data_IF_313072996801
#
_entry.id   IF_313072996801
#
_cell.length_a   1.000
_cell.length_b   1.000
_cell.length_c   1.000
_cell.angle_alpha   90.00
_cell.angle_beta   90.00
_cell.angle_gamma   90.00
#
_symmetry.space_group_name_H-M   'P 1'
#
loop_
_entity.id
_entity.type
_entity.pdbx_description
1 polymer ?
#
# COMPACT_ATOMS: atom_id res chain seq x y z
N UNK A 1 15.45 23.15 3.25
CA UNK A 1 16.00 21.44 3.66
C UNK A 1 14.75 20.38 3.62
N UNK A 2 14.58 19.59 3.56
CA UNK A 2 13.56 18.58 4.27
C UNK A 2 13.69 17.83 5.29
N UNK A 3 12.78 17.94 6.48
CA UNK A 3 13.00 17.06 7.54
C UNK A 3 13.12 15.06 7.33
N UNK A 4 12.85 15.02 5.78
CA UNK A 4 13.40 13.49 5.80
C UNK A 4 14.83 13.29 5.25
N UNK A 5 15.22 14.53 4.55
CA UNK A 5 16.93 14.69 4.03
C UNK A 5 17.35 14.73 5.39
N UNK A 6 17.24 15.27 6.57
CA UNK A 6 17.87 15.18 7.66
C UNK A 6 17.39 13.72 8.41
N UNK A 7 16.52 13.53 8.41
CA UNK A 7 16.79 11.65 8.71
C UNK A 7 17.63 10.43 8.34
N UNK A 8 17.61 10.54 7.02
CA UNK A 8 18.92 9.81 6.50
C UNK A 8 19.99 10.50 6.83
N UNK A 9 20.08 11.78 6.53
CA UNK A 9 21.81 12.46 6.66
C UNK A 9 22.50 12.66 8.15
N UNK A 10 21.06 12.15 9.32
CA UNK A 10 21.57 12.17 10.83
C UNK A 10 21.89 10.83 10.93
N UNK A 11 23.15 10.58 12.52
CA UNK A 11 24.35 9.63 12.03
C UNK A 11 23.17 8.46 13.76
N UNK A 12 22.83 9.07 14.41
CA UNK A 12 21.49 8.42 15.22
C UNK A 12 20.71 8.08 14.61
N UNK A 13 20.24 7.95 13.25
CA UNK A 13 19.15 7.01 12.85
C UNK A 13 19.15 6.13 12.40
N UNK A 14 18.30 5.17 12.93
CA UNK A 14 18.61 3.68 12.61
C UNK A 14 18.84 3.19 11.65
N UNK A 15 19.21 2.02 10.85
CA UNK A 15 18.76 1.17 9.91
C UNK A 15 17.58 1.50 8.99
N UNK A 16 16.70 0.77 9.92
CA UNK A 16 15.22 0.52 9.79
C UNK A 16 14.77 1.75 8.95
N UNK A 17 14.82 3.25 10.27
CA UNK A 17 14.01 4.53 10.28
C UNK A 17 14.95 4.68 9.03
N UNK A 18 16.55 5.14 8.73
CA UNK A 18 16.35 5.81 7.67
C UNK A 18 16.51 4.96 6.00
N UNK A 19 16.09 3.89 6.16
CA UNK A 19 15.04 3.17 5.24
C UNK A 19 13.54 4.05 5.05
N UNK A 20 13.06 3.34 5.92
CA UNK A 20 11.42 4.77 5.85
C UNK A 20 12.08 6.17 5.35
N UNK A 21 12.51 6.88 6.15
CA UNK A 21 12.53 8.07 5.52
C UNK A 21 12.92 8.03 4.04
N UNK A 22 13.58 6.94 3.85
CA UNK A 22 14.21 7.43 2.35
C UNK A 22 13.07 6.76 1.19
N UNK A 23 12.17 5.68 1.57
CA UNK A 23 10.76 5.14 0.92
C UNK A 23 9.59 6.44 0.66
N UNK A 24 9.83 7.17 2.13
CA UNK A 24 8.67 8.62 1.76
C UNK A 24 9.16 9.64 0.88
N UNK A 25 10.34 9.75 0.70
CA UNK A 25 11.28 10.98 0.04
C UNK A 25 11.08 10.20 -1.07
N UNK A 26 11.17 8.97 -1.62
CA UNK A 26 11.02 8.45 -2.97
C UNK A 26 9.43 8.44 -3.57
N UNK A 27 8.64 8.19 -2.79
CA UNK A 27 7.08 8.33 -2.74
C UNK A 27 6.76 10.02 -3.33
N UNK A 28 7.29 10.80 -2.44
CA UNK A 28 6.84 12.09 -3.19
C UNK A 28 7.41 12.77 -4.07
N UNK A 29 8.70 11.84 -4.78
CA UNK A 29 9.31 12.28 -6.08
C UNK A 29 8.39 11.30 -7.12
N UNK A 30 7.49 10.30 -6.94
CA UNK A 30 7.39 9.47 -7.92
C UNK A 30 5.64 10.43 -7.86
N UNK A 31 4.78 10.47 -7.10
CA UNK A 31 4.07 11.23 -7.19
C UNK A 31 4.17 13.09 -8.34
N UNK A 32 5.45 12.92 -8.90
CA UNK A 32 5.31 14.44 -9.49
C UNK A 32 5.63 13.58 -10.88
N UNK A 33 6.21 12.29 -11.32
CA UNK A 33 6.48 11.42 -12.52
C UNK A 33 5.31 11.00 -12.89
N UNK A 34 4.46 11.16 -13.79
CA UNK A 34 3.51 10.27 -14.36
C UNK A 34 3.87 9.60 -15.60
N UNK A 35 4.55 8.05 -15.53
CA UNK A 35 4.11 7.33 -16.30
C UNK A 35 4.69 7.79 -17.54
N UNK A 36 5.71 7.53 -18.95
CA UNK A 36 6.29 7.04 -19.85
C UNK A 36 6.85 6.34 -19.97
N UNK A 37 7.50 4.97 -19.53
CA UNK A 37 8.45 4.18 -19.58
C UNK A 37 8.01 2.56 -19.52
N UNK A 38 7.73 2.41 -20.78
CA UNK A 38 7.04 0.49 -21.27
C UNK A 38 8.52 0.06 -20.83
N UNK A 39 9.29 0.24 -20.18
CA UNK A 39 10.22 -0.65 -19.32
C UNK A 39 9.95 -1.55 -18.77
N UNK A 40 11.06 -2.99 -18.10
CA UNK A 40 10.38 -3.50 -16.98
C UNK A 40 10.82 -2.94 -15.86
N UNK A 41 9.30 -2.50 -15.23
CA UNK A 41 9.40 -2.40 -13.94
C UNK A 41 9.26 -3.10 -12.63
N UNK A 42 10.65 -3.31 -11.98
CA UNK A 42 10.12 -3.83 -11.03
C UNK A 42 9.72 -2.61 -9.60
N UNK A 43 8.71 -3.48 -9.06
CA UNK A 43 7.85 -2.82 -8.12
C UNK A 43 8.87 -2.04 -7.43
N UNK A 44 8.30 -1.03 -6.45
CA UNK A 44 9.38 -0.11 -6.05
C UNK A 44 10.37 -0.69 -4.86
N UNK A 45 9.64 -1.61 -4.16
CA UNK A 45 10.20 -2.66 -2.76
C UNK A 45 11.33 -3.51 -3.23
N UNK A 46 11.33 -4.21 -4.64
CA UNK A 46 11.73 -4.73 -5.50
C UNK A 46 13.70 -4.84 -5.21
N UNK A 47 14.04 -3.77 -4.92
CA UNK A 47 15.81 -3.82 -4.90
C UNK A 47 16.48 -3.98 -3.63
N UNK A 48 15.86 -3.75 -2.47
CA UNK A 48 16.41 -3.97 -1.48
C UNK A 48 16.00 -5.57 -0.66
N UNK A 49 14.55 -5.99 0.13
CA UNK A 49 14.28 -7.06 0.39
C UNK A 49 14.29 -7.67 0.23
N UNK A 50 12.78 -7.06 -1.27
CA UNK A 50 11.78 -7.64 -1.87
C UNK A 50 12.32 -8.97 -2.66
N UNK A 51 13.88 -8.64 -3.35
CA UNK A 51 14.07 -9.33 -4.54
C UNK A 51 14.50 -11.04 -4.51
N UNK A 52 14.56 -11.24 -3.39
CA UNK A 52 14.50 -12.92 -2.84
C UNK A 52 13.38 -13.41 -1.71
N UNK A 53 12.87 -12.62 -1.44
CA UNK A 53 11.51 -12.71 -0.61
C UNK A 53 10.73 -14.02 -1.02
N UNK A 54 10.36 -14.59 0.24
CA UNK A 54 9.09 -15.33 -0.05
C UNK A 54 7.53 -14.93 -0.42
N UNK A 55 6.54 -15.32 -1.03
CA UNK A 55 5.15 -14.75 -0.67
C UNK A 55 4.85 -14.10 0.56
N UNK A 56 5.21 -15.38 1.64
CA UNK A 56 4.63 -15.24 2.70
C UNK A 56 5.85 -14.10 3.64
N UNK A 57 7.03 -13.54 3.05
CA UNK A 57 7.82 -12.61 3.62
C UNK A 57 6.87 -11.40 2.53
N UNK A 58 6.70 -11.34 2.16
CA UNK A 58 5.96 -10.42 1.15
C UNK A 58 4.89 -9.43 1.95
N UNK A 59 4.21 -10.66 2.18
CA UNK A 59 2.65 -10.80 2.97
C UNK A 59 3.39 -9.54 4.17
N UNK A 60 3.94 -10.40 4.97
CA UNK A 60 4.66 -9.74 6.00
C UNK A 60 4.84 -8.47 6.18
N UNK A 61 5.64 -8.16 5.33
CA UNK A 61 5.98 -6.38 4.66
C UNK A 61 5.14 -5.54 4.41
N UNK A 62 3.91 -6.42 3.61
CA UNK A 62 2.91 -5.52 3.76
C UNK A 62 1.86 -5.49 4.54
N UNK A 63 1.80 -6.49 5.32
CA UNK A 63 1.33 -5.88 7.05
C UNK A 63 2.11 -5.03 7.68
N UNK A 64 3.34 -5.00 7.93
CA UNK A 64 3.94 -4.07 8.67
C UNK A 64 4.00 -2.49 7.95
N UNK A 65 3.69 -2.48 6.52
CA UNK A 65 3.29 -1.26 5.69
C UNK A 65 1.75 -0.71 6.24
N UNK A 66 1.16 -1.49 6.19
CA UNK A 66 -0.40 -1.23 6.58
C UNK A 66 -0.51 -0.81 7.68
N UNK A 67 0.14 -1.58 8.82
CA UNK A 67 0.75 -0.67 10.49
C UNK A 67 1.02 0.48 10.69
N UNK A 68 2.13 0.75 10.01
CA UNK A 68 2.65 1.50 9.76
C UNK A 68 2.17 2.78 9.21
N UNK A 69 1.74 2.79 8.17
CA UNK A 69 0.55 3.86 7.81
C UNK A 69 -0.65 3.74 8.61
N UNK A 70 -1.12 2.87 9.19
CA UNK A 70 -2.32 3.28 10.53
C UNK A 70 -1.95 4.25 11.82
N UNK A 71 -0.43 3.70 12.45
CA UNK A 71 0.48 4.14 13.26
C UNK A 71 0.64 5.84 12.97
N UNK A 72 1.59 6.18 12.13
CA UNK A 72 2.41 7.42 11.54
C UNK A 72 1.58 7.98 10.48
N UNK A 73 0.56 8.45 10.24
CA UNK A 73 0.02 9.34 9.33
C UNK A 73 0.76 10.18 8.92
N UNK A 74 1.28 10.36 7.41
CA UNK A 74 2.57 10.76 7.38
C UNK A 74 2.31 12.74 7.46
N UNK A 75 2.43 13.51 8.00
CA UNK A 75 2.65 14.66 8.36
C UNK A 75 2.04 15.17 7.22
N UNK A 76 0.94 16.40 6.73
CA UNK A 76 0.72 17.15 5.64
C UNK A 76 1.53 17.60 4.71
N UNK A 77 2.70 18.01 4.07
CA UNK A 77 3.60 18.78 3.39
C UNK A 77 2.67 19.40 2.52
N UNK A 78 1.87 20.23 3.46
CA UNK A 78 1.58 21.53 2.19
C UNK A 78 0.12 21.40 1.24
N UNK A 79 -0.33 20.24 1.16
CA UNK A 79 -1.16 19.57 0.68
C UNK A 79 -1.26 18.60 1.14
N UNK A 80 -2.99 18.95 2.12
CA UNK A 80 -3.98 17.50 2.76
C UNK A 80 -3.99 16.44 1.72
N UNK A 81 -3.07 15.83 1.61
CA UNK A 81 -2.87 14.06 0.77
C UNK A 81 -3.88 13.46 1.87
N UNK A 82 -5.37 13.33 1.78
CA UNK A 82 -5.60 12.59 2.89
C UNK A 82 -5.27 10.77 2.41
N UNK A 83 -5.13 10.03 3.19
CA UNK A 83 -4.31 8.77 3.32
C UNK A 83 -5.26 7.92 4.12
N UNK A 84 -5.62 7.38 3.08
CA UNK A 84 -6.82 6.17 2.91
C UNK A 84 -6.75 5.55 4.44
N UNK A 85 -5.92 5.10 4.60
CA UNK A 85 -5.03 3.60 5.51
C UNK A 85 -5.17 4.36 6.90
N UNK A 86 -4.74 5.52 7.00
CA UNK A 86 -5.05 6.55 8.29
C UNK A 86 -5.65 6.74 8.46
N UNK A 87 -6.73 7.26 7.30
CA UNK A 87 -8.19 7.74 7.89
C UNK A 87 -9.62 7.06 8.19
N UNK A 88 -8.69 5.68 8.21
CA UNK A 88 -10.16 4.62 7.67
C UNK A 88 -10.78 4.49 9.48
N UNK A 89 -11.70 4.06 9.67
CA UNK A 89 -12.56 3.53 10.41
C UNK A 89 -11.52 2.68 11.79
N UNK A 90 -11.73 2.79 13.09
CA UNK A 90 -10.81 1.96 14.07
C UNK A 90 -11.31 0.37 13.57
N UNK A 91 -11.99 0.40 13.29
CA UNK A 91 -12.71 -1.06 13.51
C UNK A 91 -12.65 -1.75 12.68
N UNK A 92 -12.01 -0.87 11.20
CA UNK A 92 -11.77 -1.56 10.05
C UNK A 92 -10.51 -2.55 10.92
N UNK A 93 -10.41 -3.67 10.05
CA UNK A 93 -9.17 -4.60 10.14
C UNK A 93 -8.50 -4.90 8.86
N UNK A 94 -7.18 -5.57 8.65
CA UNK A 94 -6.72 -5.84 7.53
C UNK A 94 -5.75 -7.44 8.21
N UNK A 95 -6.60 -8.06 6.98
CA UNK A 95 -5.84 -9.35 7.63
C UNK A 95 -4.97 -10.00 6.26
N UNK A 96 -3.67 -10.05 5.55
CA UNK A 96 -3.29 -10.47 4.83
C UNK A 96 -2.33 -11.76 4.75
N UNK A 97 -2.70 -12.60 3.51
CA UNK A 97 -1.98 -13.46 3.40
C UNK A 97 -1.82 -13.99 1.91
N UNK A 98 -0.65 -14.77 2.19
CA UNK A 98 0.27 -15.48 0.92
C UNK A 98 -0.59 -17.17 0.27
N UNK A 99 -1.23 -16.95 -0.33
CA UNK A 99 -2.03 -17.80 -0.43
C UNK A 99 -1.39 -18.95 -2.02
N UNK A 100 -1.27 -20.59 -1.65
CA UNK A 100 -1.22 -21.10 -3.00
C UNK A 100 0.58 -20.71 -3.78
N UNK A 101 1.39 -20.15 -3.39
CA UNK A 101 2.48 -20.07 -3.67
C UNK A 101 2.53 -19.08 -4.94
N UNK A 102 1.47 -18.32 -4.80
CA UNK A 102 1.06 -17.50 -6.08
C UNK A 102 0.21 -16.23 -6.00
N UNK A 103 -0.45 -16.49 -5.29
CA UNK A 103 -1.04 -15.13 -4.61
C UNK A 103 -0.89 -14.31 -3.05
N UNK A 104 -1.33 -13.05 -3.18
CA UNK A 104 -1.34 -12.21 -2.12
C UNK A 104 -2.64 -11.34 -2.13
N UNK A 105 -3.91 -12.01 -0.50
CA UNK A 105 -5.05 -11.65 -0.20
C UNK A 105 -4.74 -10.64 0.85
N UNK A 106 -5.20 -9.33 0.73
CA UNK A 106 -5.80 -8.65 1.64
C UNK A 106 -7.50 -8.21 2.03
N UNK A 107 -7.46 -9.07 3.08
CA UNK A 107 -9.06 -8.84 3.36
C UNK A 107 -8.82 -7.63 4.39
N UNK A 108 -9.88 -6.67 3.69
CA UNK A 108 -10.62 -5.61 4.66
C UNK A 108 -11.98 -5.88 5.53
N UNK A 109 -11.78 -5.96 7.11
CA UNK A 109 -13.60 -6.65 7.31
C UNK A 109 -13.80 -5.43 8.59
N UNK A 110 -15.13 -5.58 9.02
CA UNK A 110 -15.03 -4.38 10.01
C UNK A 110 -15.22 -3.09 9.64
N UNK A 111 -16.17 -3.18 8.43
CA UNK A 111 -16.14 -1.64 8.05
C UNK A 111 -17.66 -1.25 8.03
N UNK A 112 -17.61 0.26 9.00
CA UNK A 112 -18.82 0.35 9.38
C UNK A 112 -19.80 0.96 8.16
N UNK A 113 -21.07 0.48 8.17
CA UNK A 113 -21.85 0.25 7.05
C UNK A 113 -22.07 2.06 6.45
N UNK A 114 -22.13 2.91 7.68
CA UNK A 114 -22.16 4.06 7.46
C UNK A 114 -21.15 5.55 7.23
N UNK A 115 -19.83 4.40 6.91
CA UNK A 115 -18.34 5.00 6.10
C UNK A 115 -18.36 4.30 4.94
N UNK A 116 -18.30 2.91 5.53
CA UNK A 116 -17.88 2.16 3.54
C UNK A 116 -19.08 1.80 2.59
N UNK A 117 -20.50 2.60 2.75
CA UNK A 117 -21.50 2.14 1.88
C UNK A 117 -22.51 2.87 1.83
N UNK A 118 -22.85 3.58 0.81
CA UNK A 118 -23.75 4.35 0.22
C UNK A 118 -24.59 3.85 -0.70
N UNK A 119 -25.87 4.46 -0.60
CA UNK A 119 -27.32 3.46 -0.61
C UNK A 119 -27.34 3.97 -2.61
N UNK A 120 -26.88 3.42 -3.25
CA UNK A 120 -27.17 3.84 -4.90
C UNK A 120 -28.50 3.22 -5.47
N UNK A 121 -29.63 3.99 -6.03
CA UNK A 121 -30.45 2.78 -6.76
C UNK A 121 -31.39 1.90 -6.25
N UNK A 122 -30.97 1.81 -4.72
CA UNK A 122 -31.73 0.58 -4.16
C UNK A 122 -30.85 -0.30 -3.73
N UNK A 123 -29.37 -0.15 -4.03
CA UNK A 123 -27.99 -1.45 -4.29
C UNK A 123 -27.43 -0.34 -3.25
N UNK A 124 -26.37 -1.02 -2.02
CA UNK A 124 -25.35 -0.53 -1.64
C UNK A 124 -23.99 -0.67 -2.29
N UNK A 125 -23.46 0.43 -2.44
CA UNK A 125 -22.21 0.31 -3.28
C UNK A 125 -21.09 0.71 -2.36
N UNK A 126 -19.29 0.86 -2.92
CA UNK A 126 -18.84 1.08 -2.11
C UNK A 126 -18.72 2.64 -1.86
N UNK A 127 -18.62 3.24 -0.81
CA UNK A 127 -18.21 4.47 -0.56
C UNK A 127 -17.32 5.07 -1.34
N UNK A 128 -16.71 6.41 -1.73
CA UNK A 128 -15.86 6.93 -2.08
C UNK A 128 -14.34 6.48 -1.09
N UNK A 129 -14.93 6.84 0.05
CA UNK A 129 -13.43 6.49 1.26
C UNK A 129 -13.02 5.10 1.28
N UNK A 130 -14.15 4.51 1.22
CA UNK A 130 -14.00 2.20 1.01
C UNK A 130 -13.06 2.21 -0.29
N UNK A 131 -13.62 3.05 -1.43
CA UNK A 131 -12.95 2.76 -2.67
C UNK A 131 -11.48 3.45 -2.57
N UNK A 132 -11.22 4.33 -1.99
CA UNK A 132 -9.82 4.77 -1.83
C UNK A 132 -8.96 4.49 -1.09
N UNK A 133 -9.29 3.54 -0.11
CA UNK A 133 -8.51 2.33 0.91
C UNK A 133 -8.36 1.53 -0.10
N UNK A 134 -9.33 1.05 -0.54
CA UNK A 134 -9.26 -0.04 -1.38
C UNK A 134 -7.94 0.13 -2.36
N UNK A 135 -8.20 0.87 -3.37
CA UNK A 135 -6.88 1.33 -4.36
C UNK A 135 -5.77 1.56 -3.91
N UNK A 136 -5.57 2.31 -2.25
CA UNK A 136 -4.16 2.44 -1.76
C UNK A 136 -3.95 1.19 -1.28
N UNK A 137 -4.76 0.54 -0.66
CA UNK A 137 -4.27 -0.89 -0.48
C UNK A 137 -3.57 -1.79 -1.79
N UNK A 138 -4.29 -1.36 -2.93
CA UNK A 138 -3.68 -2.51 -4.20
C UNK A 138 -2.52 -1.76 -4.81
N UNK A 139 -2.25 -0.05 -3.76
CA UNK A 139 -0.90 0.51 -4.43
C UNK A 139 0.04 -0.09 -4.01
N UNK A 140 -0.24 -0.36 -2.75
CA UNK A 140 0.93 -1.18 -1.79
C UNK A 140 1.38 -2.61 -1.98
N UNK A 141 0.29 -3.45 -2.05
CA UNK A 141 0.27 -4.72 -2.86
C UNK A 141 1.00 -4.77 -4.15
N UNK A 142 0.68 -3.91 -4.93
CA UNK A 142 1.55 -4.11 -6.53
C UNK A 142 2.75 -3.20 -6.06
N UNK A 143 3.16 -2.89 -5.03
CA UNK A 143 4.94 -2.11 -5.07
C UNK A 143 5.96 -3.04 -5.12
N UNK A 144 5.50 -4.42 -4.60
CA UNK A 144 6.36 -5.83 -4.24
C UNK A 144 6.15 -6.21 -5.20
N UNK A 145 5.16 -6.32 -6.07
CA UNK A 145 4.95 -7.12 -7.59
C UNK A 145 5.87 -6.69 -9.14
N UNK A 146 5.91 -7.37 -10.34
CA UNK A 146 6.12 -6.77 -11.38
C UNK A 146 5.49 -6.57 -12.37
N UNK A 147 6.01 -5.34 -13.31
CA UNK A 147 5.18 -5.13 -14.51
C UNK A 147 6.04 -4.91 -15.67
N UNK A 148 5.72 -5.31 -16.65
CA UNK A 148 6.32 -5.04 -17.95
C UNK A 148 5.87 -5.95 -18.99
N UNK A 149 6.03 -5.98 -20.22
CA UNK A 149 5.85 -6.71 -21.55
C UNK A 149 6.33 -8.04 -21.54
N UNK A 150 7.69 -8.03 -20.86
CA UNK A 150 8.46 -9.56 -21.08
C UNK A 150 8.87 -9.40 -19.55
N UNK A 151 8.21 -9.93 -18.81
CA UNK A 151 8.00 -10.14 -17.45
C UNK A 151 6.33 -10.15 -16.68
N UNK A 152 6.68 -11.60 -16.01
CA UNK A 152 4.96 -11.87 -15.24
C UNK A 152 4.74 -11.32 -14.19
N UNK A 153 3.75 -11.13 -13.38
CA UNK A 153 3.74 -10.87 -12.05
C UNK A 153 4.45 -11.50 -11.24
N UNK A 154 4.73 -11.41 -10.48
CA UNK A 154 5.43 -12.40 -9.24
C UNK A 154 4.67 -12.87 -8.05
N UNK A 155 3.33 -12.45 -8.29
CA UNK A 155 2.29 -13.07 -7.56
C UNK A 155 1.04 -12.31 -7.80
N UNK A 156 -0.06 -12.68 -7.98
CA UNK A 156 -1.39 -11.81 -8.32
C UNK A 156 -1.81 -11.08 -6.82
N UNK A 157 -2.21 -10.37 -7.08
CA UNK A 157 -2.61 -9.30 -5.64
C UNK A 157 -4.19 -9.43 -5.69
N UNK A 158 -4.74 -9.54 -4.55
CA UNK A 158 -6.36 -9.45 -4.39
C UNK A 158 -6.46 -8.34 -3.40
N UNK A 159 -7.66 -7.99 -3.06
CA UNK A 159 -8.19 -6.69 -1.83
C UNK A 159 -9.80 -7.63 -1.91
N UNK A 160 -9.98 -7.57 -0.81
CA UNK A 160 -11.60 -7.96 -0.54
C UNK A 160 -11.83 -6.96 0.47
N UNK A 161 -13.23 -7.27 0.45
CA UNK A 161 -13.95 -6.26 1.64
C UNK A 161 -15.13 -7.26 1.93
N UNK A 162 -15.03 -7.39 3.18
CA UNK A 162 -15.87 -8.26 4.10
C UNK A 162 -16.00 -9.90 3.25
N UNK A 163 -14.96 -10.01 2.99
CA UNK A 163 -14.74 -11.02 2.08
C UNK A 163 -15.36 -11.41 0.54
N UNK A 164 -15.32 -10.22 0.10
CA UNK A 164 -15.86 -10.17 -1.35
C UNK A 164 -15.10 -9.58 -2.25
N UNK A 165 -14.50 -9.91 -3.57
CA UNK A 165 -13.31 -9.23 -3.97
C UNK A 165 -13.54 -8.48 -4.49
N UNK A 166 -12.78 -7.05 -4.77
CA UNK A 166 -13.03 -5.60 -5.12
C UNK A 166 -11.81 -5.59 -6.07
N UNK A 167 -10.77 -5.61 -6.25
CA UNK A 167 -9.79 -5.61 -6.90
C UNK A 167 -9.09 -6.72 -6.86
N UNK A 168 -8.49 -7.01 -8.22
CA UNK A 168 -7.02 -8.15 -9.07
C UNK A 168 -6.07 -7.41 -9.33
#
# INVERSE_FOLDING_TARGET
MSRLQALIDHPRTGISERDVAQRMLNRLFRSLRSTADRSRQYGSNHGRLGRHAGLEDVAEMIRYDLLLARTDPAEPHGLATIDPVADAPADIRYEVEARHDCEIVVTISGVPTAWGWQHDDGIDVHSPALSALVDEIAVIVNSYNHFGDDITPRFFGRVRVEGQTVVW
#
